data_IF_428000703930
#
_entry.id   IF_428000703930
#
_cell.length_a   1.000
_cell.length_b   1.000
_cell.length_c   1.000
_cell.angle_alpha   90.00
_cell.angle_beta   90.00
_cell.angle_gamma   90.00
#
_symmetry.space_group_name_H-M   'P 1'
#
loop_
_entity.id
_entity.type
_entity.pdbx_description
1 polymer ?
#
# COMPACT_ATOMS: atom_id res chain seq x y z
N UNK A 1 -6.12 14.38 -34.90
CA UNK A 1 -6.45 13.78 -33.87
C UNK A 1 -5.58 12.33 -33.72
N UNK A 2 -4.65 12.49 -32.79
CA UNK A 2 -3.79 11.37 -32.44
C UNK A 2 -4.33 10.88 -31.21
N UNK A 3 -4.44 9.53 -31.37
CA UNK A 3 -4.93 9.07 -30.52
C UNK A 3 -4.07 8.64 -29.45
N UNK A 4 -4.31 9.46 -28.23
CA UNK A 4 -3.29 9.14 -26.75
C UNK A 4 -3.17 7.14 -26.52
N UNK A 5 -1.55 6.83 -26.60
CA UNK A 5 -1.33 5.48 -26.56
C UNK A 5 -1.73 5.15 -25.17
N UNK A 6 -3.36 4.64 -25.07
CA UNK A 6 -3.30 3.96 -23.54
C UNK A 6 -3.33 2.67 -23.63
N UNK A 7 -1.59 2.62 -23.38
CA UNK A 7 -1.16 1.23 -23.83
C UNK A 7 -1.24 0.37 -21.88
N UNK A 8 -2.04 0.06 -21.63
CA UNK A 8 -2.69 -0.38 -20.04
C UNK A 8 -1.75 -1.78 -20.02
N UNK A 9 -1.89 -2.19 -18.15
CA UNK A 9 -1.16 -3.08 -17.81
C UNK A 9 -1.87 -4.67 -18.06
N UNK A 10 -3.43 -4.37 -19.12
CA UNK A 10 -3.61 -5.67 -19.55
C UNK A 10 -3.21 -5.89 -20.79
N UNK A 11 -2.38 -4.90 -21.60
CA UNK A 11 -2.27 -5.66 -22.75
C UNK A 11 -0.40 -5.96 -22.48
N UNK A 12 0.05 -5.83 -21.69
CA UNK A 12 1.25 -6.27 -21.20
C UNK A 12 0.95 -7.49 -20.25
N UNK A 13 0.12 -8.09 -19.54
CA UNK A 13 0.04 -8.88 -19.16
C UNK A 13 -1.11 -10.21 -20.43
N UNK A 14 -1.25 -9.65 -21.49
CA UNK A 14 -1.95 -10.22 -22.51
C UNK A 14 -0.84 -10.46 -24.03
N UNK A 15 0.56 -10.54 -23.37
CA UNK A 15 1.47 -10.50 -24.08
C UNK A 15 1.52 -9.87 -25.51
N UNK A 16 0.96 -8.90 -25.79
CA UNK A 16 0.81 -8.47 -27.04
C UNK A 16 2.36 -7.32 -26.94
N UNK A 17 2.63 -7.23 -28.61
CA UNK A 17 4.19 -6.86 -28.84
C UNK A 17 4.85 -6.52 -27.80
N UNK A 18 6.20 -7.44 -27.65
CA UNK A 18 7.09 -7.55 -26.93
C UNK A 18 8.12 -6.60 -27.52
N UNK A 19 7.83 -6.06 -28.69
CA UNK A 19 8.65 -4.86 -29.76
C UNK A 19 8.66 -3.53 -28.65
N UNK A 20 7.51 -3.05 -28.14
CA UNK A 20 7.26 -2.17 -27.65
C UNK A 20 7.33 -1.98 -25.88
N UNK A 21 7.28 -3.05 -25.21
CA UNK A 21 7.36 -2.72 -23.91
C UNK A 21 8.40 -4.13 -23.55
N UNK A 22 9.41 -3.86 -24.68
CA UNK A 22 10.96 -4.70 -23.99
C UNK A 22 11.66 -4.30 -22.93
N UNK A 23 11.46 -2.99 -22.38
CA UNK A 23 11.96 -2.71 -21.09
C UNK A 23 10.97 -1.71 -19.90
N UNK A 24 9.86 -1.96 -20.19
CA UNK A 24 9.04 -1.80 -19.55
C UNK A 24 8.55 -3.00 -18.08
N UNK A 25 9.22 -2.26 -16.61
CA UNK A 25 8.48 -3.16 -15.90
C UNK A 25 7.53 -2.45 -15.18
N UNK A 26 6.68 -3.02 -14.84
CA UNK A 26 5.37 -3.16 -13.88
C UNK A 26 5.53 -3.61 -12.30
N UNK A 27 5.78 -2.50 -10.99
CA UNK A 27 6.04 -2.98 -9.99
C UNK A 27 4.54 -2.45 -9.41
N UNK A 28 3.85 -3.14 -8.84
CA UNK A 28 2.80 -2.49 -7.85
C UNK A 28 3.11 -2.27 -6.16
N UNK A 29 3.12 -1.09 -6.05
CA UNK A 29 3.43 -0.45 -4.65
C UNK A 29 2.07 0.37 -3.90
N UNK A 30 2.36 0.34 -2.56
CA UNK A 30 1.81 1.14 -1.71
C UNK A 30 1.60 2.53 -2.09
N UNK A 31 0.54 3.66 -2.51
CA UNK A 31 0.42 4.26 -2.79
C UNK A 31 0.58 5.74 -1.85
N UNK A 32 0.09 5.33 -0.63
CA UNK A 32 0.14 5.66 0.96
C UNK A 32 0.56 5.37 2.29
N UNK A 33 1.27 5.54 3.50
CA UNK A 33 1.25 4.40 4.02
C UNK A 33 0.52 4.18 5.20
N UNK A 34 0.04 2.89 5.49
CA UNK A 34 -1.20 2.78 6.36
C UNK A 34 -0.82 2.21 7.97
N UNK A 35 -0.82 2.75 8.14
CA UNK A 35 -1.28 2.64 10.17
C UNK A 35 -1.83 2.56 10.93
N UNK A 36 -2.00 2.25 12.54
CA UNK A 36 -2.83 2.36 13.30
C UNK A 36 -2.53 3.62 13.83
N UNK A 37 -4.03 3.73 14.33
CA UNK A 37 -3.75 4.57 15.43
C UNK A 37 -3.38 4.78 17.13
N UNK A 38 -2.23 5.47 17.38
CA UNK A 38 -2.49 5.09 18.91
C UNK A 38 -2.86 6.03 19.88
N UNK A 39 -2.90 5.78 21.30
CA UNK A 39 -3.46 6.76 22.11
C UNK A 39 -3.62 7.66 22.76
N UNK A 40 -2.07 8.48 22.24
CA UNK A 40 -2.21 9.28 21.75
C UNK A 40 -2.13 10.43 20.76
N UNK A 41 -3.17 9.62 20.06
CA UNK A 41 -3.83 10.60 18.25
C UNK A 41 -2.80 10.16 17.58
N UNK A 42 -1.42 9.97 17.69
CA UNK A 42 -0.49 9.74 16.33
C UNK A 42 -0.56 7.95 15.85
N UNK A 43 0.07 8.49 14.25
CA UNK A 43 -0.40 7.13 13.54
C UNK A 43 1.01 6.47 13.85
N UNK A 44 1.14 4.83 14.21
CA UNK A 44 1.90 4.37 14.30
C UNK A 44 1.92 3.69 12.90
N UNK A 45 2.94 3.76 11.66
CA UNK A 45 3.23 3.43 10.52
C UNK A 45 3.35 2.00 10.50
N UNK A 46 2.40 1.20 10.14
CA UNK A 46 2.76 -0.46 9.84
C UNK A 46 3.20 -0.50 8.05
N UNK A 47 2.94 0.03 7.25
CA UNK A 47 3.90 -0.10 6.03
C UNK A 47 4.12 0.99 5.26
N UNK A 48 5.15 1.46 4.83
CA UNK A 48 5.17 2.77 4.09
C UNK A 48 4.76 3.03 2.61
N UNK A 49 4.71 4.30 2.29
CA UNK A 49 4.47 4.45 0.91
C UNK A 49 5.56 3.66 -0.22
N UNK A 50 5.15 3.57 -1.17
CA UNK A 50 5.84 2.94 -2.54
C UNK A 50 6.24 1.19 -1.60
N UNK A 51 5.60 1.01 -0.94
CA UNK A 51 6.06 -0.66 -0.21
C UNK A 51 5.10 -1.33 -1.54
N UNK A 52 6.30 -2.35 -1.92
CA UNK A 52 5.59 -3.48 -2.78
C UNK A 52 4.41 -3.87 -2.03
N UNK A 53 3.22 -4.45 -2.79
CA UNK A 53 1.60 -5.24 -2.05
C UNK A 53 1.93 -6.00 -2.77
N UNK A 54 1.45 -7.04 -1.85
CA UNK A 54 1.94 -8.48 -1.51
C UNK A 54 2.56 -8.79 -0.59
N UNK A 55 2.48 -8.55 0.70
CA UNK A 55 3.16 -7.86 2.15
C UNK A 55 2.53 -7.94 3.27
N UNK A 56 2.99 -8.90 4.35
CA UNK A 56 2.28 -8.97 5.42
C UNK A 56 3.22 -8.35 6.29
N UNK A 57 2.80 -7.46 7.55
CA UNK A 57 3.38 -7.31 8.43
C UNK A 57 2.77 -7.60 9.62
N UNK A 58 3.63 -7.51 10.82
CA UNK A 58 3.07 -7.50 12.29
C UNK A 58 4.07 -6.60 13.07
N UNK A 59 2.91 -6.12 13.66
CA UNK A 59 3.11 -5.45 15.19
C UNK A 59 2.98 -5.89 16.44
N UNK A 60 3.30 -5.62 17.57
CA UNK A 60 2.89 -5.78 18.35
C UNK A 60 2.73 -4.28 19.41
N UNK A 61 0.80 -4.45 19.47
CA UNK A 61 0.16 -3.33 20.66
C UNK A 61 0.45 -3.42 22.16
N UNK A 62 0.41 -2.94 22.74
CA UNK A 62 0.19 -2.86 24.43
C UNK A 62 -1.04 -1.78 24.60
N UNK A 63 -1.71 -2.41 25.66
CA UNK A 63 -2.90 -1.55 26.57
C UNK A 63 -2.40 -0.53 27.01
N UNK A 64 -2.93 1.22 27.06
CA UNK A 64 -2.18 2.04 27.14
C UNK A 64 -2.67 2.20 28.63
N UNK A 65 -3.64 1.65 29.28
CA UNK A 65 -3.91 1.91 30.81
C UNK A 65 -4.21 0.53 31.51
N UNK A 66 -3.80 0.15 32.44
CA UNK A 66 -4.56 -0.98 33.72
C UNK A 66 -5.61 -1.35 33.40
N UNK A 67 -6.44 -2.44 33.26
CA UNK A 67 -7.08 -3.21 33.44
C UNK A 67 -8.35 -2.29 32.21
N UNK A 68 -7.83 -1.81 31.58
CA UNK A 68 -8.73 -1.83 30.04
C UNK A 68 -9.30 -3.21 29.41
N UNK A 69 -11.20 -2.59 29.31
CA UNK A 69 -12.02 -3.30 28.94
C UNK A 69 -11.67 -3.54 27.59
N UNK A 70 -10.49 -3.96 26.74
CA UNK A 70 -10.33 -4.31 25.53
C UNK A 70 -9.84 -2.81 24.69
N UNK A 71 -9.10 -3.30 23.35
CA UNK A 71 -8.33 -2.23 23.13
C UNK A 71 -9.59 -1.70 21.69
N UNK A 72 -9.43 -0.68 21.19
CA UNK A 72 -9.97 0.02 20.46
C UNK A 72 -9.03 -0.31 18.78
N UNK A 73 -9.21 -1.17 18.02
CA UNK A 73 -8.05 -0.86 16.95
C UNK A 73 -8.94 -0.18 15.53
N UNK A 74 -7.75 1.03 15.00
CA UNK A 74 -8.77 1.89 13.59
C UNK A 74 -7.30 1.91 13.07
N UNK A 75 -7.35 1.68 11.84
CA UNK A 75 -6.99 1.85 10.55
C UNK A 75 -6.90 3.27 9.70
N UNK A 76 -5.61 3.56 9.64
CA UNK A 76 -5.69 5.18 9.06
C UNK A 76 -4.56 5.00 7.81
N UNK A 77 -4.59 5.59 6.58
CA UNK A 77 -4.20 6.09 5.56
C UNK A 77 -3.81 7.22 5.41
N UNK A 78 -2.35 7.60 5.69
CA UNK A 78 -2.00 9.39 5.78
C UNK A 78 -0.69 9.57 4.90
N UNK A 79 -0.37 10.66 4.93
CA UNK A 79 0.76 11.63 4.03
C UNK A 79 2.24 11.13 5.01
#
# INVERSE_FOLDING_TARGET
MSEAFVGGKAEILSGMDQRVFRDVLIVNVLPLPIGLETADGSMEVTRRRNGRISTTATKYFHIYEDNQCGPTVEVYEDE
#
